data_IF_845450873096
#
_entry.id   IF_845450873096
#
_cell.length_a   1.000
_cell.length_b   1.000
_cell.length_c   1.000
_cell.angle_alpha   90.00
_cell.angle_beta   90.00
_cell.angle_gamma   90.00
#
_symmetry.space_group_name_H-M   'P 1'
#
loop_
_entity.id
_entity.type
_entity.pdbx_description
1 polymer ?
#
# COMPACT_ATOMS: atom_id res chain seq x y z
N UNK A 1 -26.82 4.83 -27.59
CA UNK A 1 -26.16 5.61 -26.57
C UNK A 1 -27.28 5.43 -25.61
N UNK A 2 -27.38 4.46 -24.27
CA UNK A 2 -28.56 4.82 -23.76
C UNK A 2 -28.28 5.69 -22.63
N UNK A 3 -29.56 5.98 -22.07
CA UNK A 3 -29.21 7.27 -20.63
C UNK A 3 -28.21 6.63 -20.05
N UNK A 4 -27.70 5.29 -19.53
CA UNK A 4 -27.43 4.85 -18.53
C UNK A 4 -25.60 4.89 -18.84
N UNK A 5 -25.34 4.73 -19.97
CA UNK A 5 -24.36 4.85 -20.66
C UNK A 5 -24.08 6.17 -20.22
N UNK A 6 -24.78 7.20 -20.62
CA UNK A 6 -24.40 8.80 -20.37
C UNK A 6 -24.18 8.92 -19.12
N UNK A 7 -25.17 8.73 -18.27
CA UNK A 7 -24.72 9.14 -17.08
C UNK A 7 -23.51 8.52 -16.33
N UNK A 8 -23.26 7.38 -16.48
CA UNK A 8 -21.61 6.95 -16.32
C UNK A 8 -20.24 7.73 -16.50
N UNK A 9 -20.73 7.87 -17.72
CA UNK A 9 -19.54 9.00 -18.28
C UNK A 9 -19.47 10.10 -17.64
N UNK A 10 -20.91 11.16 -17.26
CA UNK A 10 -20.46 11.89 -16.75
C UNK A 10 -20.25 12.07 -15.13
N UNK A 11 -20.87 11.34 -14.72
CA UNK A 11 -20.27 10.67 -13.42
C UNK A 11 -18.98 10.57 -13.29
N UNK A 12 -18.36 9.66 -14.47
CA UNK A 12 -16.49 9.32 -14.49
C UNK A 12 -15.71 10.77 -14.72
N UNK A 13 -16.23 11.36 -15.03
CA UNK A 13 -15.34 13.26 -15.79
C UNK A 13 -15.79 13.90 -14.57
N UNK A 14 -16.91 14.37 -13.84
CA UNK A 14 -16.99 14.70 -12.44
C UNK A 14 -16.20 14.40 -11.76
N UNK A 15 -15.82 12.96 -11.48
CA UNK A 15 -14.55 12.15 -10.06
C UNK A 15 -13.41 12.70 -10.79
N UNK A 16 -12.98 12.98 -11.85
CA UNK A 16 -11.78 12.69 -12.92
C UNK A 16 -11.23 14.71 -12.01
N UNK A 17 -12.19 15.54 -12.24
CA UNK A 17 -12.03 16.99 -12.29
C UNK A 17 -12.06 17.02 -10.29
N UNK A 18 -12.47 16.57 -9.87
CA UNK A 18 -13.01 16.42 -8.18
C UNK A 18 -11.47 16.23 -7.93
N UNK A 19 -10.70 15.30 -8.64
CA UNK A 19 -9.85 14.28 -7.75
C UNK A 19 -8.49 15.41 -8.27
N UNK A 20 -8.25 16.28 -9.70
CA UNK A 20 -7.56 17.01 -10.27
C UNK A 20 -7.57 18.07 -9.35
N UNK A 21 -8.62 18.46 -8.93
CA UNK A 21 -8.84 19.95 -8.00
C UNK A 21 -8.39 19.94 -6.82
N UNK A 22 -8.72 18.79 -5.87
CA UNK A 22 -8.54 18.09 -4.64
C UNK A 22 -7.01 18.48 -4.38
N UNK A 23 -6.45 17.88 -5.05
CA UNK A 23 -4.50 17.73 -5.30
C UNK A 23 -3.72 18.89 -6.14
N UNK A 24 -4.59 19.95 -6.38
CA UNK A 24 -4.00 20.87 -6.89
C UNK A 24 -2.68 21.85 -6.51
N UNK A 25 -3.00 21.81 -4.91
CA UNK A 25 -2.06 22.39 -3.97
C UNK A 25 -0.64 21.80 -3.70
N UNK A 26 -0.99 19.93 -3.06
CA UNK A 26 -0.13 19.38 -3.58
C UNK A 26 0.87 19.00 -4.84
N UNK A 27 0.16 19.31 -5.99
CA UNK A 27 1.02 19.40 -6.93
C UNK A 27 2.17 20.70 -7.58
N UNK A 28 1.22 21.65 -6.99
CA UNK A 28 2.16 22.90 -7.05
C UNK A 28 3.54 23.36 -6.14
N UNK A 29 3.27 22.76 -4.98
CA UNK A 29 4.41 22.41 -3.76
C UNK A 29 5.50 21.34 -4.48
N UNK A 30 5.27 19.91 -4.89
CA UNK A 30 5.86 19.39 -5.26
C UNK A 30 6.64 19.57 -6.17
N UNK A 31 6.01 20.26 -7.62
CA UNK A 31 7.16 21.27 -8.72
C UNK A 31 7.89 22.13 -8.20
N UNK A 32 7.57 22.54 -6.91
CA UNK A 32 8.60 23.61 -6.25
C UNK A 32 9.78 23.32 -6.09
N UNK A 33 9.41 21.98 -5.24
CA UNK A 33 10.57 21.02 -4.85
C UNK A 33 11.36 20.26 -5.73
N UNK A 34 10.55 20.39 -6.94
CA UNK A 34 11.27 19.17 -7.85
C UNK A 34 11.32 17.73 -7.44
N UNK A 35 9.91 17.10 -6.64
CA UNK A 35 9.72 16.06 -6.14
C UNK A 35 9.46 15.52 -7.26
N UNK A 36 9.91 14.49 -7.97
CA UNK A 36 8.76 13.52 -9.13
C UNK A 36 8.94 12.53 -8.10
N UNK A 37 7.54 12.50 -8.56
CA UNK A 37 7.14 10.84 -7.62
C UNK A 37 6.95 10.27 -9.30
N UNK A 38 7.77 9.26 -9.11
CA UNK A 38 7.59 7.93 -10.11
C UNK A 38 6.06 7.39 -10.41
N UNK A 39 5.41 8.22 -11.12
CA UNK A 39 3.97 7.08 -11.18
C UNK A 39 4.56 5.96 -11.88
N UNK A 40 4.52 4.75 -10.47
CA UNK A 40 4.60 3.78 -10.43
C UNK A 40 3.05 3.72 -10.46
N UNK A 41 2.11 3.63 -11.77
CA UNK A 41 0.57 3.21 -11.98
C UNK A 41 1.23 2.26 -11.25
N UNK A 42 0.11 1.69 -10.28
CA UNK A 42 0.30 0.56 -9.46
C UNK A 42 0.89 -0.87 -10.13
N UNK A 43 2.01 -1.01 -9.89
CA UNK A 43 2.50 -2.43 -10.85
C UNK A 43 1.53 -3.16 -10.37
N UNK A 44 0.76 -4.05 -10.95
CA UNK A 44 -0.78 -4.02 -10.56
C UNK A 44 -0.41 -5.39 -9.51
N UNK A 45 -1.11 -4.95 -8.18
CA UNK A 45 -0.70 -5.51 -6.98
C UNK A 45 0.02 -6.40 -7.36
N UNK A 46 1.39 -6.61 -7.05
CA UNK A 46 2.57 -7.92 -7.27
C UNK A 46 2.17 -9.13 -6.71
N UNK A 47 1.06 -9.99 -7.21
CA UNK A 47 0.31 -11.27 -7.00
C UNK A 47 1.22 -11.55 -5.58
N UNK A 48 0.61 -11.84 -4.58
CA UNK A 48 1.37 -12.90 -3.30
C UNK A 48 0.84 -14.37 -3.52
N UNK A 49 1.89 -15.13 -3.96
CA UNK A 49 1.65 -16.17 -4.49
C UNK A 49 2.54 -17.00 -3.52
N UNK A 50 2.21 -18.34 -3.56
CA UNK A 50 3.10 -19.38 -2.44
C UNK A 50 3.22 -19.33 -1.35
N UNK A 51 4.39 -19.57 -0.59
CA UNK A 51 4.23 -19.79 0.59
C UNK A 51 5.11 -18.77 1.67
N UNK A 52 4.89 -18.90 2.57
CA UNK A 52 5.52 -17.93 3.59
C UNK A 52 6.90 -17.94 3.68
N UNK A 53 7.88 -17.16 2.95
CA UNK A 53 9.65 -16.84 3.08
C UNK A 53 10.03 -16.92 4.28
N UNK A 54 9.37 -17.25 4.97
CA UNK A 54 10.07 -17.25 6.82
C UNK A 54 9.30 -18.39 7.55
N UNK A 55 8.20 -19.44 7.51
CA UNK A 55 8.01 -20.44 8.21
C UNK A 55 7.55 -21.29 7.39
N UNK A 56 7.29 -21.04 5.69
CA UNK A 56 7.43 -22.48 4.75
C UNK A 56 6.11 -23.09 5.15
N UNK A 57 5.33 -22.61 5.91
CA UNK A 57 4.12 -23.67 6.14
C UNK A 57 2.48 -23.04 5.91
N UNK A 58 2.70 -22.06 5.88
CA UNK A 58 1.54 -21.08 5.36
C UNK A 58 1.53 -20.25 4.25
N UNK A 59 0.87 -20.29 3.40
CA UNK A 59 0.64 -19.45 2.16
C UNK A 59 1.09 -17.89 2.78
N UNK A 60 1.45 -17.04 1.99
CA UNK A 60 1.68 -15.95 2.17
C UNK A 60 0.81 -15.16 1.71
N UNK A 61 0.01 -14.43 2.78
CA UNK A 61 -0.59 -12.86 2.20
C UNK A 61 -0.28 -11.48 2.24
N UNK A 62 0.83 -11.36 2.70
CA UNK A 62 1.17 -10.16 3.08
C UNK A 62 2.65 -9.97 2.09
N UNK A 63 3.18 -8.97 1.56
CA UNK A 63 4.41 -8.50 1.68
C UNK A 63 5.18 -7.15 2.64
N UNK A 64 6.32 -7.64 3.45
CA UNK A 64 7.04 -6.80 4.13
C UNK A 64 7.59 -5.64 3.39
N UNK A 65 6.80 -4.41 3.68
CA UNK A 65 7.30 -3.48 2.96
C UNK A 65 9.20 -2.63 2.74
N UNK A 66 9.82 -3.22 3.96
CA UNK A 66 11.14 -3.11 4.49
C UNK A 66 12.09 -4.07 3.79
N UNK A 67 11.38 -5.65 3.30
CA UNK A 67 12.06 -6.39 2.74
C UNK A 67 12.12 -7.03 1.48
N UNK A 68 10.43 -6.82 1.23
CA UNK A 68 9.57 -7.27 0.10
C UNK A 68 9.55 -8.67 0.15
N UNK A 69 9.50 -9.38 1.29
CA UNK A 69 9.48 -11.06 1.67
C UNK A 69 7.71 -11.20 1.48
N UNK A 70 7.11 -12.21 1.19
CA UNK A 70 5.86 -12.88 0.91
C UNK A 70 5.46 -13.06 2.75
N UNK A 71 5.05 -13.34 3.14
CA UNK A 71 4.84 -13.44 4.72
C UNK A 71 3.23 -14.17 4.73
N UNK A 72 2.94 -14.93 5.41
CA UNK A 72 1.62 -14.66 6.17
C UNK A 72 1.12 -14.18 7.35
N UNK A 73 0.26 -14.15 8.03
CA UNK A 73 -1.26 -13.43 8.80
C UNK A 73 0.13 -14.21 9.67
N UNK A 74 0.73 -14.75 10.51
CA UNK A 74 1.49 -15.06 11.84
C UNK A 74 3.04 -14.75 12.14
N UNK A 75 2.98 -14.13 10.63
CA UNK A 75 4.95 -13.75 10.59
C UNK A 75 4.68 -12.26 10.04
N UNK A 76 3.67 -11.90 10.48
CA UNK A 76 3.38 -10.37 9.59
C UNK A 76 2.91 -9.33 10.62
N UNK A 77 3.56 -8.34 11.04
CA UNK A 77 2.99 -7.59 11.73
C UNK A 77 2.26 -6.22 11.34
N UNK A 78 0.97 -6.46 11.15
CA UNK A 78 -0.17 -5.64 10.40
C UNK A 78 -0.22 -4.60 10.53
N UNK A 79 0.09 -3.57 11.89
CA UNK A 79 0.07 -2.31 12.08
C UNK A 79 1.61 -2.07 11.87
N UNK A 80 2.46 -2.70 11.62
CA UNK A 80 3.83 -1.92 10.76
C UNK A 80 4.02 -2.52 9.53
N UNK A 81 3.66 -2.63 9.24
CA UNK A 81 3.65 -3.65 7.81
C UNK A 81 5.01 -4.76 7.30
N UNK A 82 5.15 -4.85 8.26
CA UNK A 82 6.61 -5.46 8.24
C UNK A 82 6.72 -6.97 9.08
N UNK A 83 7.72 -7.94 8.46
CA UNK A 83 7.76 -9.25 8.73
C UNK A 83 8.67 -9.57 10.19
N UNK A 84 8.31 -10.50 10.94
CA UNK A 84 8.99 -10.79 12.01
C UNK A 84 10.26 -10.78 12.27
N UNK A 85 11.27 -10.97 11.13
CA UNK A 85 12.59 -10.57 10.64
C UNK A 85 13.38 -9.49 10.80
N UNK A 86 12.44 -8.42 10.29
CA UNK A 86 12.28 -6.80 10.50
C UNK A 86 12.28 -5.66 11.12
N UNK A 87 11.67 -6.78 12.84
CA UNK A 87 11.77 -5.47 13.49
C UNK A 87 12.80 -5.92 14.88
N UNK A 88 13.07 -5.10 15.17
CA UNK A 88 14.44 -4.72 16.33
C UNK A 88 14.13 -6.02 17.36
N UNK A 89 14.58 -6.33 17.86
CA UNK A 89 14.84 -7.09 19.31
C UNK A 89 13.72 -5.87 20.63
N UNK A 90 14.62 -4.72 20.31
CA UNK A 90 14.22 -3.02 21.12
C UNK A 90 12.23 -3.10 20.86
N UNK A 91 12.25 -2.88 19.69
CA UNK A 91 10.96 -2.31 19.27
C UNK A 91 9.85 -3.56 19.80
N UNK A 92 10.44 -4.78 19.50
CA UNK A 92 9.55 -5.82 20.10
C UNK A 92 9.81 -6.01 21.30
N UNK A 93 10.53 -5.54 22.26
CA UNK A 93 10.08 -4.98 23.69
C UNK A 93 9.23 -3.97 24.15
N UNK A 94 9.65 -2.81 23.53
CA UNK A 94 8.43 -1.52 23.64
C UNK A 94 7.05 -1.95 23.14
N UNK A 95 6.84 -2.90 22.47
CA UNK A 95 5.60 -3.31 21.73
C UNK A 95 4.56 -4.29 22.59
N UNK A 96 5.62 -5.24 23.58
CA UNK A 96 5.31 -5.48 24.12
C UNK A 96 4.90 -5.21 25.56
N UNK A 97 5.48 -4.19 26.23
CA UNK A 97 5.34 -3.27 27.47
C UNK A 97 3.98 -2.59 26.85
N UNK A 98 3.79 -1.89 26.22
CA UNK A 98 2.77 -0.82 25.83
C UNK A 98 1.28 -1.53 25.73
N UNK A 99 1.72 -2.74 24.67
CA UNK A 99 0.28 -3.04 23.99
C UNK A 99 -0.38 -4.73 24.14
N UNK A 100 0.59 -4.89 25.16
CA UNK A 100 0.12 -6.83 25.76
C UNK A 100 0.18 -6.53 27.52
#
# INVERSE_FOLDING_TARGET
MDDEEIIEFIKKRIKRIKLEEMNKELREWMKEHEISIDEKEGEGEEKIEGDCQICERKEAKYRCIRCGKQICISCYWTMLGICKDCISEEKMKELKEHYF
#
